data_IF_378371124758
#
_entry.id   IF_378371124758
#
_cell.length_a   1.000
_cell.length_b   1.000
_cell.length_c   1.000
_cell.angle_alpha   90.00
_cell.angle_beta   90.00
_cell.angle_gamma   90.00
#
_symmetry.space_group_name_H-M   'P 1'
#
loop_
_entity.id
_entity.type
_entity.pdbx_description
1 polymer ?
#
# COMPACT_ATOMS: atom_id res chain seq x y z
N UNK A 1 6.66 -7.61 48.95
CA UNK A 1 6.22 -6.49 48.03
C UNK A 1 5.64 -5.92 49.67
N UNK A 2 6.33 -5.87 50.53
CA UNK A 2 5.44 -4.59 51.63
C UNK A 2 6.09 -3.32 51.64
N UNK A 3 7.15 -2.87 50.81
CA UNK A 3 7.46 -1.67 50.63
C UNK A 3 6.66 -0.34 50.09
N UNK A 4 6.34 -1.08 49.14
CA UNK A 4 5.30 -0.27 48.02
C UNK A 4 4.02 0.71 48.84
N UNK A 5 3.24 -0.28 49.21
CA UNK A 5 1.60 0.17 50.16
C UNK A 5 2.32 1.17 51.00
N UNK A 6 3.02 0.76 51.72
CA UNK A 6 3.58 1.55 53.55
C UNK A 6 3.96 3.06 52.94
N UNK A 7 4.34 3.06 51.95
CA UNK A 7 4.90 4.39 51.41
C UNK A 7 3.80 5.28 50.41
N UNK A 8 2.99 4.55 49.98
CA UNK A 8 1.89 5.05 49.35
C UNK A 8 0.69 5.73 50.62
N UNK A 9 0.90 5.09 51.55
CA UNK A 9 0.01 4.85 52.71
C UNK A 9 0.65 6.33 53.64
N UNK A 10 1.64 6.96 53.06
CA UNK A 10 2.64 7.99 54.51
C UNK A 10 2.68 9.20 53.38
N UNK A 11 1.87 9.05 51.67
CA UNK A 11 1.38 10.02 51.18
C UNK A 11 2.10 10.44 50.11
N UNK A 12 3.22 9.07 49.85
CA UNK A 12 4.31 9.65 48.81
C UNK A 12 4.09 9.39 47.37
N UNK A 13 4.39 10.05 46.32
CA UNK A 13 3.90 9.99 45.27
C UNK A 13 4.27 8.71 44.45
N UNK A 14 3.64 7.71 43.74
CA UNK A 14 4.68 7.01 43.07
C UNK A 14 4.38 6.61 41.56
N UNK A 15 5.11 6.61 40.73
CA UNK A 15 4.92 6.90 39.35
C UNK A 15 4.97 5.24 38.84
N UNK A 16 3.85 4.62 38.31
CA UNK A 16 4.21 3.39 37.53
C UNK A 16 4.40 4.16 35.97
N UNK A 17 5.69 3.45 35.58
CA UNK A 17 5.75 3.30 34.57
C UNK A 17 5.51 2.19 33.69
N UNK A 18 4.94 2.26 32.53
CA UNK A 18 4.26 1.50 31.27
C UNK A 18 5.19 1.50 30.59
N UNK A 19 6.11 0.26 30.84
CA UNK A 19 7.13 -0.30 29.59
C UNK A 19 6.43 -1.28 28.95
N UNK A 20 5.99 -0.65 27.22
CA UNK A 20 5.58 -1.47 26.27
C UNK A 20 6.79 -1.52 25.45
N UNK A 21 6.83 -2.95 25.23
CA UNK A 21 7.73 -3.65 24.97
C UNK A 21 7.85 -3.72 22.95
N UNK A 22 8.55 -2.54 22.64
CA UNK A 22 8.68 -2.21 20.61
C UNK A 22 9.11 -3.02 20.15
N UNK A 23 9.72 -4.63 20.70
CA UNK A 23 10.21 -5.08 19.59
C UNK A 23 9.28 -6.31 18.91
N UNK A 24 8.01 -6.87 19.17
CA UNK A 24 7.35 -7.20 18.31
C UNK A 24 7.08 -6.17 17.22
N UNK A 25 7.50 -6.85 15.52
CA UNK A 25 7.09 -6.36 14.80
C UNK A 25 6.58 -5.21 14.76
N UNK A 26 6.34 -4.18 14.81
CA UNK A 26 5.03 -3.13 14.44
C UNK A 26 4.83 -3.20 13.28
N UNK A 27 3.86 -4.27 12.59
CA UNK A 27 2.89 -4.18 11.93
C UNK A 27 2.17 -2.70 12.16
N UNK A 28 2.51 -1.86 11.43
CA UNK A 28 1.64 -0.43 12.16
C UNK A 28 0.27 -0.91 11.28
N UNK A 29 -0.48 -1.35 12.06
CA UNK A 29 -2.03 -1.22 11.76
C UNK A 29 -2.44 0.50 11.43
N UNK A 30 -2.66 0.31 10.05
CA UNK A 30 -3.28 1.67 9.76
C UNK A 30 -4.65 2.78 11.35
N UNK A 31 -4.85 1.58 11.34
CA UNK A 31 -5.39 2.50 12.82
C UNK A 31 -5.06 2.91 14.15
N UNK A 32 -3.36 2.43 14.19
CA UNK A 32 -2.35 2.83 15.01
C UNK A 32 -2.19 4.52 14.67
N UNK A 33 -2.14 4.87 13.89
CA UNK A 33 -1.95 6.65 13.08
C UNK A 33 -2.91 6.88 13.53
N UNK A 34 -3.27 8.48 13.69
CA UNK A 34 -3.89 9.21 14.17
C UNK A 34 -4.28 9.49 12.65
N UNK A 35 -3.59 10.48 11.86
CA UNK A 35 -3.93 11.10 10.48
C UNK A 35 -4.39 10.07 9.55
N UNK A 36 -3.51 7.99 9.60
CA UNK A 36 -3.94 7.36 8.63
C UNK A 36 -5.66 6.97 9.02
N UNK A 37 -5.66 6.83 10.19
CA UNK A 37 -7.01 6.21 11.03
C UNK A 37 -8.08 7.42 9.97
N UNK A 38 -7.86 8.92 10.35
CA UNK A 38 -9.13 9.73 9.49
C UNK A 38 -9.13 9.67 8.07
N UNK A 39 -8.13 8.55 7.50
CA UNK A 39 -8.26 8.68 5.76
C UNK A 39 -8.27 6.89 5.22
N UNK A 40 -8.56 6.20 6.40
CA UNK A 40 -8.66 5.11 5.88
C UNK A 40 -9.27 4.23 4.14
N UNK A 41 -10.11 4.90 4.11
CA UNK A 41 -10.42 5.12 2.97
C UNK A 41 -9.48 5.21 1.01
N UNK A 42 -8.62 6.14 1.23
CA UNK A 42 -7.31 6.43 0.84
C UNK A 42 -6.39 5.45 0.65
N UNK A 43 -6.00 4.75 2.14
CA UNK A 43 -5.16 3.41 2.01
C UNK A 43 -5.68 2.33 2.18
N UNK A 44 -6.54 1.56 1.20
CA UNK A 44 -7.53 0.16 1.21
C UNK A 44 -5.67 -0.51 1.29
N UNK A 45 -5.94 -1.72 1.52
CA UNK A 45 -4.97 -2.93 1.48
C UNK A 45 -5.28 -3.48 -0.23
N UNK A 46 -5.69 -3.58 -1.13
CA UNK A 46 -5.75 -3.33 -2.20
C UNK A 46 -6.31 -2.48 -3.11
N UNK A 47 -5.72 -1.73 -4.26
CA UNK A 47 -6.51 -0.90 -5.52
C UNK A 47 -7.88 -1.75 -6.09
N UNK A 48 -8.77 -1.29 -5.62
CA UNK A 48 -10.22 -2.27 -6.09
C UNK A 48 -10.55 -1.57 -7.45
N UNK A 49 -10.16 -0.41 -7.78
CA UNK A 49 -10.77 0.73 -8.44
C UNK A 49 -9.84 1.61 -9.41
N UNK A 50 -9.93 2.05 -10.74
CA UNK A 50 -9.20 2.93 -10.88
C UNK A 50 -10.04 4.22 -10.95
N UNK A 51 -8.66 5.34 -10.74
CA UNK A 51 -9.09 6.64 -9.84
C UNK A 51 -10.37 7.24 -10.51
N UNK A 52 -11.13 7.98 -9.83
CA UNK A 52 -12.25 8.58 -10.55
C UNK A 52 -11.89 9.21 -11.93
N UNK A 53 -12.81 9.26 -12.86
CA UNK A 53 -12.80 10.48 -14.30
C UNK A 53 -12.13 11.69 -13.53
N UNK A 54 -11.21 12.36 -14.05
CA UNK A 54 -10.24 13.69 -13.60
C UNK A 54 -10.99 14.41 -14.71
N UNK A 55 -11.42 15.70 -14.32
CA UNK A 55 -11.65 16.77 -15.75
C UNK A 55 -10.16 16.67 -16.31
N UNK A 56 -9.57 16.60 -15.97
CA UNK A 56 -8.03 16.72 -17.35
C UNK A 56 -7.17 15.51 -17.29
N UNK A 57 -7.52 15.40 -18.27
CA UNK A 57 -6.79 14.14 -19.34
C UNK A 57 -5.15 13.86 -19.33
N UNK A 58 -4.82 12.93 -19.13
CA UNK A 58 -3.62 12.57 -18.48
C UNK A 58 -3.05 12.70 -20.48
N UNK A 59 -2.30 13.66 -20.73
CA UNK A 59 -1.30 13.36 -22.16
C UNK A 59 -0.20 13.24 -21.92
N UNK A 60 0.18 12.62 -22.93
CA UNK A 60 2.05 11.97 -22.85
C UNK A 60 2.17 12.85 -23.93
N UNK A 61 3.07 14.19 -23.58
CA UNK A 61 3.33 14.99 -25.24
C UNK A 61 4.80 13.92 -25.69
N UNK A 62 5.10 14.09 -27.15
CA UNK A 62 6.02 13.07 -27.77
C UNK A 62 7.03 14.62 -28.16
N UNK A 63 8.18 14.24 -28.23
CA UNK A 63 8.85 15.28 -28.96
C UNK A 63 8.79 15.10 -30.25
N UNK A 64 9.11 16.04 -31.24
CA UNK A 64 8.66 15.78 -32.50
C UNK A 64 9.35 15.33 -33.73
N UNK A 65 9.04 14.14 -34.21
CA UNK A 65 9.66 13.08 -34.94
C UNK A 65 9.54 12.06 -34.79
N UNK A 66 9.05 12.00 -32.91
CA UNK A 66 9.10 10.56 -32.19
C UNK A 66 7.81 9.76 -33.46
N UNK A 67 7.97 8.55 -33.19
CA UNK A 67 7.45 7.42 -33.66
C UNK A 67 7.73 6.54 -33.27
N UNK A 68 6.50 5.73 -33.27
CA UNK A 68 6.19 4.52 -32.39
C UNK A 68 7.30 3.22 -32.44
N UNK A 69 7.48 2.71 -31.27
CA UNK A 69 8.48 1.47 -31.37
C UNK A 69 7.64 0.44 -31.35
N UNK A 70 8.14 -0.53 -31.95
CA UNK A 70 7.39 -2.18 -31.91
C UNK A 70 8.17 -2.83 -31.63
N UNK A 71 8.31 -3.39 -30.59
CA UNK A 71 9.59 -4.74 -30.28
C UNK A 71 8.60 -5.92 -29.88
N UNK A 72 9.41 -6.92 -30.21
CA UNK A 72 9.49 -8.36 -29.86
C UNK A 72 9.22 -8.35 -28.17
N UNK A 73 8.39 -9.12 -27.90
CA UNK A 73 8.28 -9.39 -26.11
C UNK A 73 9.27 -10.54 -25.83
N UNK A 74 9.81 -10.24 -24.81
CA UNK A 74 11.45 -11.34 -24.83
C UNK A 74 10.41 -12.85 -23.94
N UNK A 75 11.75 -13.69 -24.60
CA UNK A 75 11.17 -15.01 -24.15
C UNK A 75 11.44 -15.36 -22.57
N UNK A 76 10.26 -16.10 -22.14
CA UNK A 76 10.02 -16.29 -21.38
C UNK A 76 9.62 -18.09 -20.68
N UNK A 77 10.20 -18.66 -19.94
CA UNK A 77 9.76 -19.91 -19.47
C UNK A 77 8.68 -19.97 -19.31
N UNK A 78 7.71 -21.58 -19.51
CA UNK A 78 6.14 -21.60 -19.43
C UNK A 78 6.07 -21.40 -18.10
N UNK A 79 6.53 -21.58 -16.86
CA UNK A 79 6.24 -20.99 -15.17
C UNK A 79 6.23 -19.50 -15.35
N UNK A 80 7.29 -18.83 -16.04
CA UNK A 80 7.02 -17.39 -15.69
C UNK A 80 5.89 -16.61 -17.06
N UNK A 81 5.32 -17.61 -18.06
CA UNK A 81 4.43 -16.93 -18.69
C UNK A 81 3.15 -17.14 -18.12
N UNK A 82 2.98 -18.73 -17.54
CA UNK A 82 1.61 -18.88 -16.45
C UNK A 82 1.46 -17.43 -15.22
N UNK A 83 2.48 -17.30 -14.57
CA UNK A 83 2.54 -15.95 -13.84
C UNK A 83 2.33 -14.80 -14.21
N UNK A 84 2.85 -14.39 -15.40
CA UNK A 84 2.33 -13.82 -16.13
C UNK A 84 0.85 -13.47 -16.57
N UNK A 85 0.49 -14.30 -17.31
CA UNK A 85 -1.08 -14.28 -17.58
C UNK A 85 -2.25 -14.52 -16.25
N UNK A 86 -1.64 -14.57 -15.17
CA UNK A 86 -2.55 -14.60 -13.76
C UNK A 86 -2.47 -13.15 -13.50
N UNK A 87 -1.17 -12.56 -13.90
CA UNK A 87 -1.19 -10.95 -13.47
C UNK A 87 -1.98 -10.16 -14.18
N UNK A 88 -1.31 -10.34 -15.24
CA UNK A 88 -2.54 -9.69 -16.58
C UNK A 88 -3.71 -10.05 -16.45
N UNK A 89 -4.32 -11.47 -15.76
CA UNK A 89 -6.10 -11.17 -15.58
C UNK A 89 -6.23 -10.32 -14.66
N UNK A 90 -5.80 -10.42 -13.66
CA UNK A 90 -5.98 -9.70 -12.39
C UNK A 90 -6.24 -8.61 -12.54
N UNK A 91 -5.33 -7.56 -13.48
CA UNK A 91 -5.27 -6.06 -14.22
C UNK A 91 -6.89 -6.10 -15.00
N UNK A 92 -7.00 -7.31 -15.66
CA UNK A 92 -7.98 -6.46 -16.96
C UNK A 92 -9.57 -7.62 -15.68
N UNK A 93 -9.65 -7.75 -14.54
CA UNK A 93 -10.95 -7.85 -13.83
C UNK A 93 -10.69 -6.85 -13.04
N UNK A 94 -9.42 -5.97 -12.55
CA UNK A 94 -9.84 -4.46 -11.80
C UNK A 94 -10.18 -3.36 -13.27
N UNK A 95 -10.19 -3.92 -14.19
CA UNK A 95 -10.28 -2.45 -15.43
C UNK A 95 -9.27 -1.60 -15.59
N UNK A 96 -8.00 -2.19 -15.27
CA UNK A 96 -6.34 -1.43 -15.40
C UNK A 96 -6.11 -1.38 -16.11
N UNK A 97 -6.26 -2.28 -17.39
CA UNK A 97 -5.78 -2.77 -18.83
C UNK A 97 -7.01 -2.89 -19.40
N UNK A 98 -6.73 -3.11 -20.76
CA UNK A 98 -7.78 -3.37 -21.92
C UNK A 98 -6.83 -4.01 -23.33
N UNK A 99 -7.13 -4.80 -24.11
CA UNK A 99 -6.81 -4.98 -25.56
C UNK A 99 -6.64 -3.76 -26.13
N UNK A 100 -5.47 -3.25 -26.60
CA UNK A 100 -5.32 -2.61 -27.94
C UNK A 100 -4.80 -3.10 -28.54
N UNK A 101 -4.96 -1.80 -30.13
CA UNK A 101 -4.09 -2.36 -31.58
C UNK A 101 -2.90 -1.02 -31.27
N UNK A 102 -1.82 -0.80 -30.96
CA UNK A 102 -0.94 -0.04 -30.39
C UNK A 102 -0.04 0.03 -31.90
N UNK A 103 0.50 0.77 -32.78
CA UNK A 103 1.02 1.16 -34.11
C UNK A 103 2.53 0.66 -33.62
#
# INVERSE_FOLDING_TARGET
SIKVKKLLEKGCMGYLPNIMDTREKLEVKPKKVLVISEFLDVFPEDLSRLPPNREIEFVIDLLPGTAPISKAPYRMAPVELKELKVQLQGLLDKGFIRPSFSP
#
